data_IF_676458024531
#
_entry.id   IF_676458024531
#
_cell.length_a   1.000
_cell.length_b   1.000
_cell.length_c   1.000
_cell.angle_alpha   90.00
_cell.angle_beta   90.00
_cell.angle_gamma   90.00
#
_symmetry.space_group_name_H-M   'P 1'
#
loop_
_entity.id
_entity.type
_entity.pdbx_description
1 polymer ?
#
# COMPACT_ATOMS: atom_id res chain seq x y z
N UNK A 1 -9.47 0.09 20.28
CA UNK A 1 -8.31 0.47 19.54
C UNK A 1 -8.71 1.44 18.08
N UNK A 2 -9.49 0.46 17.58
CA UNK A 2 -10.06 0.81 16.36
C UNK A 2 -10.96 2.17 16.67
N UNK A 3 -11.57 2.35 17.75
CA UNK A 3 -12.05 3.49 18.13
C UNK A 3 -11.60 4.79 18.37
N UNK A 4 -10.18 4.25 18.93
CA UNK A 4 -9.28 5.55 19.06
C UNK A 4 -8.56 6.41 18.04
N UNK A 5 -8.17 5.19 16.98
CA UNK A 5 -7.66 5.44 15.56
C UNK A 5 -9.25 6.38 15.17
N UNK A 6 -10.11 6.23 14.97
CA UNK A 6 -10.98 7.06 14.67
C UNK A 6 -11.66 8.11 14.98
N UNK A 7 -10.85 8.34 16.24
CA UNK A 7 -11.82 9.70 17.66
C UNK A 7 -11.08 10.75 16.97
N UNK A 8 -12.12 11.87 17.62
CA UNK A 8 -11.65 13.43 17.11
C UNK A 8 -10.22 13.59 17.28
N UNK A 9 -10.17 13.31 18.74
CA UNK A 9 -8.65 13.52 19.06
C UNK A 9 -7.82 13.20 18.21
N UNK A 10 -7.21 11.76 17.94
CA UNK A 10 -6.31 11.26 16.61
C UNK A 10 -7.03 12.08 15.26
N UNK A 11 -7.80 12.55 14.55
CA UNK A 11 -8.14 13.05 13.92
C UNK A 11 -7.36 14.82 13.74
N UNK A 12 -7.44 15.29 14.83
CA UNK A 12 -7.24 16.59 15.31
C UNK A 12 -5.19 16.50 15.08
N UNK A 13 -4.87 15.39 16.14
CA UNK A 13 -3.37 14.96 15.88
C UNK A 13 -2.93 14.86 14.38
N UNK A 14 -3.94 14.45 13.72
CA UNK A 14 -3.12 14.10 11.94
C UNK A 14 -3.08 15.29 11.19
N UNK A 15 -4.54 15.79 11.83
CA UNK A 15 -4.30 17.14 11.07
C UNK A 15 -3.39 18.10 11.16
N UNK A 16 -2.63 18.14 12.40
CA UNK A 16 -1.59 19.05 13.25
C UNK A 16 -0.22 19.05 12.67
N UNK A 17 -0.05 17.49 12.98
CA UNK A 17 1.28 16.90 11.99
C UNK A 17 1.35 17.23 10.67
N UNK A 18 0.29 16.70 10.12
CA UNK A 18 0.24 16.93 8.44
C UNK A 18 -0.07 18.09 7.46
N UNK A 19 -1.05 18.78 8.57
CA UNK A 19 -0.85 20.01 7.70
C UNK A 19 -2.84 19.85 6.70
N UNK A 20 -2.90 18.71 6.72
CA UNK A 20 -4.35 17.94 5.87
C UNK A 20 -5.14 18.54 6.85
N UNK A 21 -6.80 19.36 6.69
CA UNK A 21 -7.60 19.46 7.10
C UNK A 21 -8.60 18.70 6.84
N UNK A 22 -9.57 18.49 7.71
CA UNK A 22 -10.77 17.49 7.15
C UNK A 22 -10.78 15.93 6.91
N UNK A 23 -10.10 15.48 7.68
CA UNK A 23 -9.46 14.29 7.71
C UNK A 23 -11.04 13.53 8.07
N UNK A 24 -10.75 12.09 7.25
CA UNK A 24 -12.50 11.18 7.27
C UNK A 24 -11.49 9.90 7.46
N UNK A 25 -11.74 9.13 8.78
CA UNK A 25 -11.15 8.08 8.88
C UNK A 25 -12.14 6.75 7.97
N UNK A 26 -11.37 5.87 7.60
CA UNK A 26 -12.57 4.37 6.63
C UNK A 26 -13.02 3.94 7.58
N UNK A 27 -14.40 3.66 7.18
CA UNK A 27 -15.57 3.55 8.33
C UNK A 27 -15.64 2.02 8.11
N UNK A 28 -15.18 1.50 6.98
CA UNK A 28 -15.08 0.42 6.30
C UNK A 28 -13.53 -1.02 6.43
N UNK A 29 -12.72 0.12 6.89
CA UNK A 29 -11.02 -0.42 6.53
C UNK A 29 -10.87 -1.01 5.59
N UNK A 30 -11.01 -0.56 4.43
CA UNK A 30 -10.99 -1.48 2.58
C UNK A 30 -9.17 -0.91 2.78
N UNK A 31 -8.94 -2.55 2.30
CA UNK A 31 -7.49 -3.00 2.33
C UNK A 31 -6.60 -2.45 3.57
N UNK A 32 -7.38 -1.73 4.44
CA UNK A 32 -6.91 -1.88 5.99
C UNK A 32 -6.96 -2.93 7.28
N UNK A 33 -7.04 -2.31 8.23
CA UNK A 33 -7.00 -3.27 9.52
C UNK A 33 -5.64 -3.86 10.10
N UNK A 34 -5.93 -4.93 10.37
CA UNK A 34 -4.96 -6.16 11.09
C UNK A 34 -4.16 -6.70 9.60
N UNK A 35 -2.80 -6.75 9.57
CA UNK A 35 -2.58 -7.26 8.97
C UNK A 35 -1.06 -8.31 9.03
N UNK A 36 -0.92 -9.59 8.66
CA UNK A 36 -0.14 -10.76 8.91
C UNK A 36 0.67 -11.20 7.94
N UNK A 37 1.83 -11.16 7.82
CA UNK A 37 2.46 -11.81 6.68
C UNK A 37 3.68 -12.59 7.48
N UNK A 38 3.73 -13.55 7.05
CA UNK A 38 4.82 -15.01 7.37
C UNK A 38 5.88 -15.02 6.90
N UNK A 39 6.58 -15.74 6.64
CA UNK A 39 8.03 -16.72 6.15
C UNK A 39 7.65 -16.97 4.38
N UNK A 40 8.47 -15.89 4.00
CA UNK A 40 8.42 -15.90 2.66
C UNK A 40 7.80 -15.05 2.10
N UNK A 41 6.80 -13.90 3.04
CA UNK A 41 5.70 -13.44 2.44
C UNK A 41 6.36 -11.50 1.99
N UNK A 42 5.95 -11.29 1.07
CA UNK A 42 6.78 -9.63 1.13
C UNK A 42 5.55 -8.78 0.58
N UNK A 43 5.37 -8.10 0.70
CA UNK A 43 5.00 -6.72 -0.59
C UNK A 43 5.48 -5.98 -1.22
N UNK A 44 5.76 -5.95 -2.44
CA UNK A 44 6.65 -5.43 -3.39
C UNK A 44 6.00 -4.24 -3.12
N UNK A 45 6.81 -3.10 -3.82
CA UNK A 45 7.00 -1.69 -3.87
C UNK A 45 5.60 -1.18 -5.13
N UNK A 46 4.75 0.14 -4.36
CA UNK A 46 3.97 0.32 -4.64
C UNK A 46 3.21 1.56 -4.08
N UNK A 47 2.85 2.56 -5.25
CA UNK A 47 1.92 3.27 -4.81
C UNK A 47 0.45 2.82 -4.08
N UNK A 48 -0.37 3.52 -3.80
CA UNK A 48 -1.44 3.19 -3.43
C UNK A 48 -2.56 3.75 -4.28
N UNK A 49 -3.73 3.24 -4.30
CA UNK A 49 -4.89 3.84 -4.67
C UNK A 49 -5.50 5.08 -3.98
N UNK A 50 -5.84 5.86 -4.92
CA UNK A 50 -5.53 7.20 -4.35
C UNK A 50 -7.31 7.87 -4.06
N UNK A 51 -8.40 7.17 -4.71
CA UNK A 51 -9.74 7.51 -4.48
C UNK A 51 -10.35 6.26 -3.91
N UNK A 52 -11.26 6.14 -2.75
CA UNK A 52 -11.91 5.31 -2.02
C UNK A 52 -13.52 5.46 -3.36
N UNK A 53 -13.52 4.08 -4.00
CA UNK A 53 -14.45 4.25 -5.25
C UNK A 53 -16.27 4.50 -4.41
N UNK A 54 -16.13 3.97 -3.08
CA UNK A 54 -17.53 3.55 -2.72
C UNK A 54 -17.79 4.87 -1.85
N UNK A 55 -16.71 5.23 -1.10
CA UNK A 55 -16.79 6.56 -0.50
C UNK A 55 -16.96 7.91 -1.06
N UNK A 56 -16.12 7.64 -2.59
CA UNK A 56 -15.85 8.86 -3.16
C UNK A 56 -15.03 9.98 -2.43
N UNK A 57 -14.08 9.39 -1.54
CA UNK A 57 -13.34 10.16 -1.15
C UNK A 57 -11.25 10.13 -1.22
N UNK A 58 -10.78 11.00 -1.04
CA UNK A 58 -9.29 11.12 -1.53
C UNK A 58 -8.03 10.63 0.03
N UNK A 59 -7.97 9.67 -0.85
CA UNK A 59 -6.76 8.92 -0.15
C UNK A 59 -5.75 9.85 0.27
N UNK A 60 -5.54 10.16 1.66
CA UNK A 60 -4.28 11.22 2.34
C UNK A 60 -3.21 10.76 2.83
N UNK A 61 -3.17 9.97 3.85
CA UNK A 61 -2.62 9.19 4.98
C UNK A 61 -2.42 8.06 5.12
N UNK A 62 -1.36 7.02 5.36
CA UNK A 62 -1.50 5.94 5.83
C UNK A 62 -1.30 6.28 7.32
N UNK A 63 -1.74 5.73 7.68
CA UNK A 63 -0.94 5.53 9.29
C UNK A 63 -0.59 3.53 9.41
N UNK A 64 0.42 3.24 10.34
CA UNK A 64 0.78 1.95 10.41
C UNK A 64 1.16 2.00 11.83
N UNK A 65 0.66 0.84 12.12
CA UNK A 65 1.13 0.54 14.29
C UNK A 65 1.60 -1.16 13.58
N UNK A 66 2.94 -1.10 14.22
CA UNK A 66 3.35 -2.14 14.31
C UNK A 66 3.32 -3.10 15.77
N UNK A 67 2.94 -4.41 15.70
CA UNK A 67 2.49 -4.74 16.68
C UNK A 67 4.08 -6.14 16.85
N UNK A 68 5.15 -6.27 16.56
CA UNK A 68 6.16 -7.08 16.63
C UNK A 68 6.88 -7.45 17.71
N UNK A 69 6.73 -7.97 18.76
CA UNK A 69 7.64 -7.62 20.16
C UNK A 69 9.00 -8.44 19.79
N UNK A 70 9.91 -8.38 20.30
CA UNK A 70 11.22 -8.70 19.76
C UNK A 70 11.47 -9.49 18.71
N UNK A 71 11.70 -8.35 17.54
CA UNK A 71 11.86 -8.21 16.08
C UNK A 71 13.16 -8.07 15.80
N UNK A 72 13.71 -9.25 15.40
CA UNK A 72 14.73 -9.26 14.81
C UNK A 72 15.71 -8.39 13.25
N UNK A 73 16.50 -7.80 13.03
CA UNK A 73 17.04 -7.43 12.13
C UNK A 73 17.06 -8.48 10.66
N UNK A 74 17.61 -9.84 10.83
CA UNK A 74 17.50 -10.78 10.25
C UNK A 74 16.32 -11.48 9.67
N UNK A 75 15.36 -10.81 10.20
CA UNK A 75 13.89 -11.11 9.80
C UNK A 75 13.18 -10.39 8.63
N UNK A 76 13.96 -9.04 8.23
CA UNK A 76 13.74 -8.39 7.25
C UNK A 76 12.39 -7.71 7.83
N UNK A 77 11.49 -7.53 6.66
CA UNK A 77 10.55 -6.92 6.52
C UNK A 77 10.16 -5.10 6.96
N UNK A 78 11.53 -4.83 6.91
CA UNK A 78 11.12 -3.27 7.00
C UNK A 78 10.26 -2.66 5.56
N UNK A 79 9.67 -1.76 6.31
CA UNK A 79 9.36 -0.55 5.31
C UNK A 79 9.65 0.33 4.87
N UNK A 80 10.08 0.03 3.44
CA UNK A 80 10.66 1.10 2.63
C UNK A 80 10.25 1.63 1.92
N UNK A 81 10.97 3.20 1.85
CA UNK A 81 9.94 4.30 1.20
C UNK A 81 10.48 4.75 0.00
N UNK A 82 10.28 5.41 -0.73
CA UNK A 82 11.09 5.36 -1.90
C UNK A 82 11.10 6.71 -2.50
N UNK A 83 11.81 7.24 -3.13
CA UNK A 83 11.93 8.63 -4.01
C UNK A 83 10.59 8.50 -5.44
N UNK A 84 10.16 9.35 -5.67
CA UNK A 84 9.13 9.38 -7.00
C UNK A 84 9.48 9.51 -8.15
N UNK A 85 11.12 9.29 -8.17
CA UNK A 85 11.52 8.28 -9.41
C UNK A 85 11.18 7.06 -9.40
N UNK A 86 11.45 6.46 -8.22
CA UNK A 86 11.52 4.84 -7.76
C UNK A 86 13.29 4.81 -8.22
N UNK A 87 14.36 6.19 -7.73
CA UNK A 87 16.02 5.42 -8.14
C UNK A 87 16.51 5.18 -6.68
N UNK A 88 16.10 5.60 -5.91
CA UNK A 88 16.75 5.72 -4.53
C UNK A 88 15.83 4.99 -3.42
N UNK A 89 16.00 4.18 -2.40
CA UNK A 89 15.20 4.34 -0.88
C UNK A 89 15.70 5.26 -0.15
N UNK A 90 14.68 6.01 0.30
CA UNK A 90 15.03 7.12 0.75
C UNK A 90 14.72 6.89 2.36
N UNK A 91 14.25 5.67 3.29
CA UNK A 91 13.68 5.39 4.11
C UNK A 91 13.99 3.89 4.19
N UNK A 92 14.07 3.25 5.69
CA UNK A 92 14.27 1.91 6.06
C UNK A 92 13.57 1.73 7.40
N UNK A 93 12.38 0.85 7.29
CA UNK A 93 11.87 1.52 8.75
C UNK A 93 11.38 -0.08 9.10
N UNK A 94 12.35 -0.43 10.77
CA UNK A 94 12.08 -1.78 11.31
C UNK A 94 10.56 -1.71 11.61
N UNK A 95 9.92 -3.40 11.51
CA UNK A 95 8.44 -3.64 12.08
C UNK A 95 8.75 -3.50 13.70
N UNK A 96 9.11 -2.58 14.83
CA UNK A 96 9.37 -2.71 15.33
C UNK A 96 7.91 -2.80 16.52
N UNK A 97 7.91 -3.65 17.63
CA UNK A 97 6.12 -3.22 18.44
C UNK A 97 6.06 -1.41 18.95
N UNK A 98 4.77 -0.83 18.70
CA UNK A 98 4.30 -0.05 19.13
C UNK A 98 5.17 1.10 18.07
N UNK A 99 5.92 0.93 16.95
CA UNK A 99 6.27 1.68 15.94
C UNK A 99 4.64 2.51 15.39
N UNK A 100 4.84 3.92 15.61
CA UNK A 100 3.71 4.02 14.36
C UNK A 100 4.73 4.83 13.37
N UNK A 101 4.01 4.72 12.05
CA UNK A 101 4.49 5.07 10.57
C UNK A 101 3.41 5.99 9.97
N UNK A 102 3.68 7.56 9.65
CA UNK A 102 2.80 8.27 9.29
C UNK A 102 3.28 9.01 7.97
N UNK A 103 2.91 8.83 7.02
CA UNK A 103 3.02 8.76 5.68
C UNK A 103 1.74 9.21 4.26
N UNK A 104 2.21 10.76 3.56
CA UNK A 104 1.34 11.07 2.91
C UNK A 104 1.08 9.78 1.53
N UNK A 105 -0.33 10.10 1.13
CA UNK A 105 -0.28 9.07 0.01
C UNK A 105 -0.80 9.81 -1.36
N UNK A 106 0.41 9.68 -2.03
CA UNK A 106 -0.02 10.37 -3.67
C UNK A 106 0.41 9.01 -4.94
N UNK A 107 0.14 9.91 -5.57
CA UNK A 107 0.84 8.91 -7.26
C UNK A 107 2.13 8.10 -7.19
N UNK A 108 2.78 8.73 -6.62
CA UNK A 108 4.20 8.44 -6.63
C UNK A 108 4.86 8.20 -4.91
N UNK A 109 3.81 8.22 -3.90
CA UNK A 109 4.20 7.37 -2.87
C UNK A 109 4.40 6.24 -2.69
N UNK A 110 6.06 5.83 -2.96
CA UNK A 110 6.25 4.33 -3.35
C UNK A 110 6.55 3.66 -2.00
N UNK A 111 6.06 2.97 -1.93
CA UNK A 111 6.45 2.04 -0.19
C UNK A 111 6.26 0.57 -0.38
N UNK A 112 6.74 -0.25 0.41
CA UNK A 112 6.25 -1.31 0.99
C UNK A 112 7.96 -2.12 1.40
N UNK A 113 7.49 -4.11 1.43
CA UNK A 113 8.53 -4.73 2.12
C UNK A 113 9.21 -5.63 1.15
N UNK A 114 9.74 -5.47 0.20
CA UNK A 114 9.76 -6.09 -1.20
C UNK A 114 10.79 -7.45 -1.06
N UNK A 115 11.46 -7.79 0.07
CA UNK A 115 11.87 -8.64 0.43
C UNK A 115 11.29 -9.58 1.05
N UNK A 116 11.62 -11.21 1.03
CA UNK A 116 10.80 -12.11 1.92
C UNK A 116 11.31 -12.08 3.14
N UNK A 117 9.91 -12.44 3.74
CA UNK A 117 10.79 -12.63 5.20
C UNK A 117 10.82 -13.97 5.59
N UNK A 118 12.19 -13.77 6.37
CA UNK A 118 13.35 -14.83 6.92
C UNK A 118 13.02 -15.05 8.44
N UNK A 119 11.14 -15.17 8.93
CA UNK A 119 10.71 -15.17 10.41
C UNK A 119 11.31 -16.90 10.43
N UNK A 120 11.23 -17.52 11.59
CA UNK A 120 10.86 -18.66 12.38
C UNK A 120 9.87 -19.09 11.92
N UNK A 121 9.14 -20.54 11.75
CA UNK A 121 7.59 -21.12 11.45
C UNK A 121 6.94 -20.21 12.96
N UNK A 122 6.23 -19.90 12.66
CA UNK A 122 5.20 -19.48 13.51
C UNK A 122 5.43 -18.32 13.87
N UNK A 123 6.47 -17.21 13.67
CA UNK A 123 7.04 -15.63 14.01
C UNK A 123 6.19 -15.06 12.48
N UNK A 124 5.56 -13.87 12.70
CA UNK A 124 4.26 -13.25 12.05
C UNK A 124 4.86 -11.90 11.92
N UNK A 125 5.06 -11.09 10.95
CA UNK A 125 4.89 -9.58 11.34
C UNK A 125 3.68 -9.42 10.82
N UNK A 126 3.07 -8.26 11.97
CA UNK A 126 1.72 -8.31 12.43
C UNK A 126 1.77 -6.47 12.37
N UNK A 127 1.02 -6.15 11.65
CA UNK A 127 0.39 -4.56 11.76
C UNK A 127 -0.89 -4.54 11.70
N UNK A 128 -1.19 -2.97 11.84
CA UNK A 128 -2.37 -2.66 11.55
C UNK A 128 -2.77 -1.30 11.24
N UNK A 129 -3.10 -1.05 9.83
CA UNK A 129 -3.16 -0.31 8.95
C UNK A 129 -4.24 0.46 8.63
N UNK A 130 -4.19 2.07 8.94
CA UNK A 130 -5.37 2.63 8.54
C UNK A 130 -5.10 3.70 7.90
N UNK A 131 -6.13 4.13 6.54
CA UNK A 131 -6.42 4.77 5.61
C UNK A 131 -7.15 6.41 6.45
N UNK A 132 -6.66 7.29 6.23
CA UNK A 132 -7.50 8.97 6.20
C UNK A 132 -7.29 9.88 4.63
N UNK A 133 -8.94 9.73 5.05
CA UNK A 133 -9.70 10.36 3.43
C UNK A 133 -9.37 12.28 3.92
N UNK A 134 -9.79 12.52 2.67
CA UNK A 134 -10.67 14.26 2.73
C UNK A 134 -11.53 14.00 1.49
N UNK A 135 -12.56 14.71 1.89
CA UNK A 135 -13.65 14.99 0.85
C UNK A 135 -13.38 15.83 -0.18
N UNK A 136 -13.05 16.08 -1.68
CA UNK A 136 -12.70 16.84 -2.46
C UNK A 136 -13.87 16.70 -3.56
N UNK A 137 -14.24 17.63 -4.31
CA UNK A 137 -15.34 17.52 -5.63
C UNK A 137 -13.91 17.65 -6.77
N UNK A 138 -12.91 18.39 -6.47
CA UNK A 138 -11.88 18.70 -7.45
C UNK A 138 -10.91 17.70 -8.00
N UNK A 139 -11.21 16.64 -7.21
CA UNK A 139 -9.95 15.11 -7.51
C UNK A 139 -10.27 14.26 -8.40
N UNK A 140 -11.97 14.16 -8.61
CA UNK A 140 -11.96 13.46 -10.05
C UNK A 140 -11.88 13.85 -11.08
N UNK A 141 -11.44 14.44 -11.59
CA UNK A 141 -11.07 15.43 -12.91
C UNK A 141 -9.75 14.73 -13.19
N UNK A 142 -8.63 15.02 -12.24
CA UNK A 142 -7.06 14.49 -12.49
C UNK A 142 -6.55 13.55 -12.26
N UNK A 143 -7.28 12.56 -11.47
CA UNK A 143 -6.97 10.86 -10.81
C UNK A 143 -6.54 10.56 -11.87
N UNK A 144 -5.32 9.95 -12.20
CA UNK A 144 -4.51 9.52 -13.67
C UNK A 144 -5.12 7.65 -12.88
N UNK A 145 -5.27 7.22 -11.53
CA UNK A 145 -4.95 5.89 -11.24
C UNK A 145 -6.43 5.45 -10.22
N UNK A 146 -7.20 4.94 -10.07
CA UNK A 146 -7.81 4.42 -9.04
C UNK A 146 -7.52 3.23 -8.30
N UNK A 147 -6.88 2.42 -8.69
CA UNK A 147 -5.88 1.55 -7.87
C UNK A 147 -4.73 1.23 -7.84
N UNK A 148 -4.27 0.75 -6.89
CA UNK A 148 -2.55 0.55 -6.54
C UNK A 148 -1.66 0.15 -7.80
N UNK A 149 -0.45 0.44 -7.81
CA UNK A 149 0.34 0.97 -9.34
C UNK A 149 2.00 -0.29 -8.31
N UNK A 150 2.02 -1.30 -9.21
CA UNK A 150 3.76 -1.73 -8.87
C UNK A 150 4.40 -1.08 -9.34
N UNK A 151 5.72 -1.33 -8.81
CA UNK A 151 7.25 -1.06 -9.54
C UNK A 151 7.98 -1.33 -9.00
N UNK A 152 9.00 -2.48 -9.85
CA UNK A 152 10.00 -3.11 -9.00
C UNK A 152 11.31 -2.21 -8.89
N UNK A 153 12.20 -2.51 -7.78
CA UNK A 153 13.35 -1.88 -7.70
C UNK A 153 14.08 -1.52 -8.80
N UNK A 154 15.30 -0.37 -8.56
CA UNK A 154 16.28 -0.88 -9.21
C UNK A 154 17.06 -1.67 -8.82
N UNK A 155 17.33 -2.81 -9.77
CA UNK A 155 18.68 -4.14 -9.21
C UNK A 155 17.82 -5.12 -9.18
N UNK A 156 16.18 -5.03 -9.36
CA UNK A 156 16.20 -6.21 -9.02
C UNK A 156 15.80 -7.21 -10.15
N UNK A 157 15.58 -8.74 -10.26
CA UNK A 157 15.63 -9.63 -10.97
C UNK A 157 15.03 -9.42 -11.89
N UNK A 158 14.86 -10.53 -13.22
CA UNK A 158 14.36 -10.54 -14.39
C UNK A 158 12.94 -10.65 -13.85
N UNK A 159 12.56 -11.74 -13.06
CA UNK A 159 11.15 -12.17 -12.56
C UNK A 159 10.23 -11.16 -11.81
N UNK A 160 11.19 -10.42 -10.93
CA UNK A 160 10.33 -9.62 -10.56
C UNK A 160 9.89 -8.49 -11.08
N UNK A 161 10.56 -7.70 -12.10
CA UNK A 161 10.41 -6.74 -13.30
C UNK A 161 9.47 -7.37 -14.16
N UNK A 162 9.68 -8.70 -14.20
CA UNK A 162 8.29 -9.18 -15.10
C UNK A 162 6.93 -9.00 -14.33
N UNK A 163 7.01 -9.37 -13.23
CA UNK A 163 5.77 -9.48 -12.73
C UNK A 163 5.19 -7.98 -12.13
N UNK A 164 6.06 -7.06 -11.65
CA UNK A 164 5.58 -5.61 -11.96
C UNK A 164 4.78 -5.03 -13.18
N UNK A 165 5.93 -5.38 -14.32
CA UNK A 165 5.12 -5.09 -15.63
C UNK A 165 3.53 -5.94 -15.79
N UNK A 166 3.71 -6.48 -15.23
CA UNK A 166 2.16 -7.64 -15.56
C UNK A 166 1.26 -6.80 -14.93
N UNK A 167 1.50 -6.68 -13.91
CA UNK A 167 0.84 -5.82 -12.91
C UNK A 167 0.63 -4.93 -13.27
N UNK A 168 0.70 -4.28 -13.77
CA UNK A 168 0.66 -2.89 -14.23
C UNK A 168 -0.02 -3.03 -15.52
N UNK A 169 0.69 -3.66 -16.65
CA UNK A 169 -0.40 -4.64 -17.82
C UNK A 169 -1.91 -4.51 -17.25
N UNK A 170 -2.07 -5.85 -16.68
CA UNK A 170 -3.69 -5.70 -16.34
C UNK A 170 -4.30 -4.86 -15.53
N UNK A 171 -3.54 -3.88 -14.73
CA UNK A 171 -4.26 -2.65 -14.14
C UNK A 171 -4.72 -1.99 -15.56
N UNK A 172 -4.18 -1.48 -16.57
CA UNK A 172 -4.15 -0.83 -17.60
C UNK A 172 -5.45 -1.85 -18.41
N UNK A 173 -5.35 -2.61 -19.02
CA UNK A 173 -6.63 -3.71 -18.94
C UNK A 173 -7.75 -3.44 -18.69
N UNK A 174 -8.26 -3.37 -17.31
CA UNK A 174 -9.34 -3.02 -16.54
C UNK A 174 -9.81 -1.53 -16.62
N UNK A 175 -9.37 -1.14 -16.76
CA UNK A 175 -9.37 0.28 -17.12
C UNK A 175 -10.43 1.05 -18.62
N UNK A 176 -9.96 -0.12 -19.27
CA UNK A 176 -10.18 0.04 -20.73
C UNK A 176 -11.09 -0.98 -21.25
N UNK A 177 -10.86 -2.12 -20.61
CA UNK A 177 -12.28 -3.66 -20.98
C UNK A 177 -13.16 -4.13 -20.24
N UNK A 178 -14.07 -3.76 -20.51
CA UNK A 178 -15.28 -4.25 -19.76
C UNK A 178 -15.00 -6.00 -18.77
N UNK A 179 -15.83 -5.88 -17.70
CA UNK A 179 -15.69 -6.93 -16.49
C UNK A 179 -15.33 -8.07 -17.52
N UNK A 180 -16.76 -7.87 -18.26
CA UNK A 180 -17.30 -9.26 -19.02
C UNK A 180 -16.00 -10.05 -20.35
N UNK A 181 -15.12 -8.69 -20.70
CA UNK A 181 -14.14 -9.70 -21.43
C UNK A 181 -13.14 -9.67 -20.77
N UNK A 182 -12.57 -9.03 -19.76
CA UNK A 182 -11.34 -9.41 -19.05
C UNK A 182 -11.25 -11.47 -19.10
N UNK A 183 -12.23 -12.06 -18.70
CA UNK A 183 -12.20 -13.19 -18.86
C UNK A 183 -11.87 -13.83 -19.90
N UNK A 184 -12.08 -13.36 -20.96
CA UNK A 184 -11.30 -13.98 -22.66
C UNK A 184 -9.98 -13.44 -22.77
N UNK A 185 -9.59 -12.60 -22.07
CA UNK A 185 -7.76 -12.00 -22.84
C UNK A 185 -7.73 -12.49 -21.62
N UNK A 186 -7.72 -12.84 -20.23
CA UNK A 186 -7.19 -13.85 -19.36
C UNK A 186 -6.64 -14.78 -19.76
N UNK A 187 -7.89 -15.56 -20.44
CA UNK A 187 -7.72 -17.01 -21.12
C UNK A 187 -6.94 -16.95 -22.27
N UNK A 188 -7.23 -16.21 -23.07
CA UNK A 188 -6.11 -16.06 -24.11
C UNK A 188 -4.75 -15.87 -23.77
N UNK A 189 -4.28 -15.17 -22.86
CA UNK A 189 -3.17 -14.96 -21.96
C UNK A 189 -2.48 -16.17 -21.33
N UNK A 190 -3.10 -17.02 -20.43
CA UNK A 190 -2.90 -18.30 -20.28
C UNK A 190 -2.68 -19.57 -21.29
N UNK A 191 -3.12 -19.42 -22.66
CA UNK A 191 -3.08 -20.48 -23.38
C UNK A 191 -1.58 -20.10 -24.40
N UNK A 192 -1.44 -18.51 -24.45
CA UNK A 192 -0.02 -18.51 -25.05
C UNK A 192 1.44 -18.45 -24.10
N UNK A 193 1.27 -18.93 -23.11
CA UNK A 193 2.35 -18.77 -21.60
C UNK A 193 2.34 -20.43 -21.43
N UNK A 194 2.17 -21.35 -22.36
CA UNK A 194 1.48 -22.91 -22.35
C UNK A 194 2.51 -23.09 -23.85
#
# INVERSE_FOLDING_TARGET
MFHFFNSRPMLEFLEGLTTIQGLISDPYYIGGGFHETGRGGKLGIHADFRINEQLHLHRRINVIVYLNDNWKPEYGGELELWDRDMKAKRLSVAPLFNRCVIFNTDADSYHGHPDPLQTPDGVMRRSIALYYYTASKEIYKDVPSISTIYHARPGDDAATQREARQLRFDQHLRQWVPPALLRYVHAIQRRLRR
#
